data_IF_151666753457
#
_entry.id   IF_151666753457
#
_cell.length_a   1.000
_cell.length_b   1.000
_cell.length_c   1.000
_cell.angle_alpha   90.00
_cell.angle_beta   90.00
_cell.angle_gamma   90.00
#
_symmetry.space_group_name_H-M   'P 1'
#
loop_
_entity.id
_entity.type
_entity.pdbx_description
1 polymer ?
#
# COMPACT_ATOMS: atom_id res chain seq x y z
N UNK A 1 62.48 25.96 -10.56
CA UNK A 1 61.46 25.30 -9.44
C UNK A 1 60.20 24.59 -9.66
N UNK A 2 59.65 23.81 -9.73
CA UNK A 2 58.72 23.09 -10.08
C UNK A 2 57.46 23.60 -10.13
N UNK A 3 56.59 23.14 -11.01
CA UNK A 3 55.47 22.67 -11.26
C UNK A 3 54.38 22.37 -10.12
N UNK A 4 53.11 22.74 -10.30
CA UNK A 4 51.87 21.99 -10.18
C UNK A 4 50.18 22.56 -10.52
N UNK A 5 49.81 21.71 -10.99
CA UNK A 5 48.22 21.94 -11.12
C UNK A 5 47.39 21.50 -9.58
N UNK A 6 46.43 21.83 -9.94
CA UNK A 6 45.14 20.83 -9.17
C UNK A 6 44.07 20.94 -9.57
N UNK A 7 42.92 19.93 -9.79
CA UNK A 7 41.71 20.30 -9.98
C UNK A 7 41.05 19.64 -8.91
N UNK A 8 39.46 20.21 -9.27
CA UNK A 8 38.43 19.14 -8.11
C UNK A 8 38.66 19.61 -6.89
N UNK A 9 37.10 20.44 -6.53
CA UNK A 9 35.59 19.09 -6.19
C UNK A 9 34.67 19.96 -5.50
N UNK A 10 33.42 19.44 -6.22
CA UNK A 10 32.12 19.90 -5.73
C UNK A 10 31.59 18.90 -4.57
N UNK A 11 30.88 19.52 -4.28
CA UNK A 11 30.27 19.02 -2.69
C UNK A 11 30.19 19.72 -1.78
N UNK A 12 29.60 19.29 -0.49
CA UNK A 12 28.04 19.49 -0.34
C UNK A 12 27.44 20.47 0.65
N UNK A 13 25.83 20.80 0.49
CA UNK A 13 25.19 21.27 1.23
C UNK A 13 23.99 21.09 1.40
N UNK A 14 23.57 19.77 1.46
CA UNK A 14 22.19 19.56 1.85
C UNK A 14 21.88 19.48 3.01
N UNK A 15 20.96 20.33 3.68
CA UNK A 15 20.69 20.73 4.87
C UNK A 15 20.36 19.31 5.60
N UNK A 16 21.11 19.17 6.99
CA UNK A 16 20.32 18.09 8.26
C UNK A 16 19.02 17.33 7.84
N UNK A 17 19.10 16.24 8.37
CA UNK A 17 18.05 15.48 8.70
C UNK A 17 18.86 15.30 10.07
N UNK A 18 17.79 15.86 11.09
CA UNK A 18 17.69 15.25 12.18
C UNK A 18 16.80 14.77 12.90
N UNK A 19 16.90 13.51 13.84
CA UNK A 19 15.87 12.35 14.40
C UNK A 19 15.39 12.90 15.37
N UNK A 20 13.71 12.99 15.15
CA UNK A 20 12.98 12.39 16.64
C UNK A 20 12.88 10.56 16.59
N UNK A 21 13.18 9.78 17.14
CA UNK A 21 12.51 9.16 17.27
C UNK A 21 11.70 8.83 18.68
N UNK A 22 10.29 8.23 17.96
CA UNK A 22 9.77 7.30 19.69
C UNK A 22 8.40 6.85 18.87
N UNK A 23 8.13 6.04 17.68
CA UNK A 23 7.41 5.00 17.20
C UNK A 23 7.46 4.22 16.64
N UNK A 24 8.13 2.71 17.19
CA UNK A 24 9.00 2.29 16.72
C UNK A 24 8.44 0.49 16.05
N UNK A 25 7.02 0.87 15.48
CA UNK A 25 6.33 -0.01 15.11
C UNK A 25 5.18 0.15 13.80
N UNK A 26 5.70 -0.28 12.96
CA UNK A 26 5.49 -0.19 11.31
C UNK A 26 5.74 0.92 10.61
N UNK A 27 6.49 1.53 10.93
CA UNK A 27 6.58 2.64 9.54
C UNK A 27 7.95 2.23 8.48
N UNK A 28 7.08 2.52 7.27
CA UNK A 28 8.20 2.30 5.99
C UNK A 28 8.69 3.50 5.72
N UNK A 29 9.34 3.85 6.85
CA UNK A 29 9.86 5.03 7.09
C UNK A 29 8.89 6.61 6.62
N UNK A 30 7.94 6.57 5.90
CA UNK A 30 7.23 7.49 5.85
C UNK A 30 5.85 7.19 6.09
N UNK A 31 4.91 5.93 5.87
CA UNK A 31 3.72 5.86 5.41
C UNK A 31 2.81 5.58 6.61
N UNK A 32 2.07 6.06 7.19
CA UNK A 32 1.04 5.74 8.14
C UNK A 32 0.10 4.36 8.04
N UNK A 33 0.21 3.49 8.66
CA UNK A 33 -1.13 1.99 8.25
C UNK A 33 -1.67 2.02 9.43
N UNK A 34 -3.46 2.21 9.12
CA UNK A 34 -3.91 2.04 7.72
C UNK A 34 -4.15 3.20 6.65
N UNK A 35 -3.70 3.06 5.49
CA UNK A 35 -3.52 4.14 4.62
C UNK A 35 -4.99 4.13 4.09
N UNK A 36 -5.40 5.94 4.40
CA UNK A 36 -6.86 6.03 4.41
C UNK A 36 -6.82 7.09 3.30
N UNK A 37 -6.32 7.56 1.98
CA UNK A 37 -5.85 8.65 1.25
C UNK A 37 -5.37 8.03 -0.20
N UNK A 38 -6.09 8.08 -1.07
CA UNK A 38 -5.80 7.24 -2.28
C UNK A 38 -4.30 7.82 -2.70
N UNK A 39 -3.66 8.98 -2.95
CA UNK A 39 -2.48 9.42 -3.25
C UNK A 39 -1.45 8.65 -2.42
N UNK A 40 -1.80 8.57 -1.51
CA UNK A 40 -0.72 7.88 -0.30
C UNK A 40 -0.14 6.53 -1.04
N UNK A 41 -1.39 5.53 -1.34
CA UNK A 41 -1.87 4.09 -1.51
C UNK A 41 -0.86 4.13 -2.80
N UNK A 42 -1.02 5.02 -3.62
CA UNK A 42 0.25 5.51 -4.99
C UNK A 42 1.18 5.26 -4.97
N UNK A 43 1.56 6.70 -3.74
CA UNK A 43 3.38 6.68 -3.19
C UNK A 43 3.76 5.47 -2.85
N UNK A 44 3.18 4.66 -1.59
CA UNK A 44 3.44 3.16 -0.84
C UNK A 44 3.64 2.12 -2.50
N UNK A 45 2.68 2.14 -3.35
CA UNK A 45 3.07 1.49 -4.35
C UNK A 45 4.32 1.81 -5.48
N UNK A 46 4.74 3.03 -5.73
CA UNK A 46 5.58 3.32 -6.54
C UNK A 46 6.81 3.27 -5.64
N UNK A 47 6.98 3.52 -4.06
CA UNK A 47 7.94 2.80 -3.38
C UNK A 47 8.34 1.85 -3.51
N UNK A 48 7.14 0.93 -3.77
CA UNK A 48 7.62 -0.45 -3.53
C UNK A 48 8.26 -1.32 -4.90
N UNK A 49 7.67 -0.48 -5.84
CA UNK A 49 8.27 -0.86 -7.35
C UNK A 49 10.03 0.03 -7.38
N UNK A 50 9.47 0.42 -6.90
CA UNK A 50 11.33 1.31 -7.55
C UNK A 50 12.21 1.13 -6.45
N UNK A 51 11.97 1.28 -5.21
CA UNK A 51 13.17 0.96 -3.92
C UNK A 51 12.72 -0.18 -3.22
N UNK A 52 13.70 -1.39 -4.06
CA UNK A 52 13.94 -2.84 -3.02
C UNK A 52 13.98 -2.56 -1.63
N UNK A 53 14.86 -2.03 -1.04
CA UNK A 53 14.82 -1.57 0.18
C UNK A 53 13.34 -1.53 1.35
N UNK A 54 12.21 -0.46 0.09
CA UNK A 54 11.39 -0.07 0.97
C UNK A 54 10.07 -1.29 0.82
N UNK A 55 10.57 -1.96 -0.53
CA UNK A 55 9.90 -3.47 -0.60
C UNK A 55 9.91 -4.33 0.21
N UNK A 56 11.15 -4.59 1.09
CA UNK A 56 11.67 -5.28 1.78
C UNK A 56 11.23 -5.15 3.39
N UNK A 57 10.91 -3.62 3.27
CA UNK A 57 10.38 -2.71 4.50
C UNK A 57 8.74 -3.25 4.87
N UNK A 58 8.13 -3.25 3.30
CA UNK A 58 6.57 -3.44 3.47
C UNK A 58 6.64 -4.81 3.51
N UNK A 59 7.26 -6.17 2.95
CA UNK A 59 6.85 -7.36 3.01
C UNK A 59 7.33 -7.77 4.83
N UNK A 60 8.41 -6.76 5.33
CA UNK A 60 8.41 -7.30 7.06
C UNK A 60 7.27 -7.25 7.82
N UNK A 61 7.00 -5.55 7.27
CA UNK A 61 5.07 -5.07 7.78
C UNK A 61 4.34 -6.14 7.66
N UNK A 62 4.55 -6.79 6.42
CA UNK A 62 3.44 -7.65 6.10
C UNK A 62 3.62 -9.18 7.10
N UNK A 63 4.49 -9.65 7.23
CA UNK A 63 4.89 -10.57 8.15
C UNK A 63 4.91 -10.72 9.66
N UNK A 64 4.61 -9.21 9.72
CA UNK A 64 4.09 -8.57 11.28
C UNK A 64 2.64 -8.37 11.53
N UNK A 65 1.88 -8.19 10.43
CA UNK A 65 0.63 -7.65 10.94
C UNK A 65 -0.47 -9.23 10.64
N UNK A 66 0.05 -10.29 10.48
CA UNK A 66 -0.58 -11.38 10.11
C UNK A 66 1.09 -12.78 10.48
N UNK A 67 0.64 -13.18 11.63
CA UNK A 67 1.54 -14.00 12.45
C UNK A 67 1.40 -15.67 11.61
N UNK A 68 2.43 -16.49 11.59
CA UNK A 68 1.78 -17.93 11.06
C UNK A 68 0.74 -18.71 11.51
N UNK A 69 0.56 -18.52 12.95
CA UNK A 69 -0.35 -19.03 13.59
C UNK A 69 -1.91 -18.01 13.78
N UNK A 70 -1.89 -17.16 12.83
CA UNK A 70 -3.39 -16.45 12.44
C UNK A 70 -3.93 -16.71 12.01
N UNK A 71 -5.09 -16.92 11.90
CA UNK A 71 -5.95 -17.23 10.87
C UNK A 71 -7.11 -16.00 10.70
N UNK A 72 -5.71 -14.96 10.56
CA UNK A 72 -6.15 -13.59 9.64
C UNK A 72 -7.00 -13.96 8.45
N UNK A 73 -8.51 -13.78 8.69
CA UNK A 73 -9.16 -13.52 7.09
C UNK A 73 -8.16 -12.30 6.39
N UNK A 74 -7.90 -12.71 4.65
CA UNK A 74 -7.64 -11.68 4.17
C UNK A 74 -8.66 -9.89 3.94
N UNK A 75 -9.52 -10.13 4.91
CA UNK A 75 -10.36 -9.24 4.46
C UNK A 75 -9.63 -7.96 6.04
N UNK A 76 -9.33 -8.75 7.12
CA UNK A 76 -8.74 -8.11 8.47
C UNK A 76 -7.33 -7.71 7.86
N UNK A 77 -6.58 -8.73 7.25
CA UNK A 77 -4.92 -7.93 6.69
C UNK A 77 -5.32 -6.65 6.21
N UNK A 78 -6.39 -6.90 4.90
CA UNK A 78 -6.60 -5.86 3.88
C UNK A 78 -7.13 -4.89 4.96
N UNK A 79 -7.74 -4.57 6.36
CA UNK A 79 -7.85 -3.20 6.88
C UNK A 79 -6.84 -2.99 7.99
N UNK A 80 -5.56 -3.62 7.61
CA UNK A 80 -4.71 -3.36 8.89
C UNK A 80 -3.42 -2.56 7.65
N UNK A 81 -3.74 -2.50 5.97
CA UNK A 81 -3.33 -1.91 5.14
C UNK A 81 -3.88 -0.73 5.03
N UNK A 82 -4.68 -0.56 4.28
CA UNK A 82 -6.28 0.15 3.76
C UNK A 82 -7.00 0.63 4.31
N UNK A 83 -7.55 1.51 4.60
CA UNK A 83 -9.01 2.18 4.88
C UNK A 83 -9.49 1.91 3.99
N UNK A 84 -11.17 1.75 4.13
CA UNK A 84 -12.24 1.58 2.97
C UNK A 84 -12.23 3.13 1.84
N UNK A 85 -12.14 4.05 2.81
CA UNK A 85 -11.91 5.58 1.86
C UNK A 85 -10.73 5.71 1.03
N UNK A 86 -9.69 5.00 1.16
CA UNK A 86 -8.53 5.16 0.17
C UNK A 86 -9.01 4.74 -1.19
N UNK A 87 -9.78 3.56 -1.05
CA UNK A 87 -10.40 2.35 -2.12
C UNK A 87 -12.10 2.99 -2.55
N UNK A 88 -12.39 3.18 -2.12
CA UNK A 88 -14.01 3.59 -2.10
C UNK A 88 -13.89 4.83 -3.28
N UNK A 89 -14.80 4.87 -3.93
CA UNK A 89 -14.67 5.42 -5.52
C UNK A 89 -13.33 5.97 -6.37
N UNK A 90 -11.91 5.27 -5.67
CA UNK A 90 -10.83 5.36 -6.19
C UNK A 90 -10.28 4.55 -6.96
N UNK A 91 -10.55 3.40 -6.39
CA UNK A 91 -9.72 1.97 -6.73
C UNK A 91 -11.27 0.45 -7.33
N UNK A 92 -10.78 0.11 -7.96
CA UNK A 92 -11.61 -1.45 -8.47
C UNK A 92 -10.41 -2.53 -8.76
N UNK A 93 -10.75 -3.79 -8.52
CA UNK A 93 -10.10 -4.67 -8.59
C UNK A 93 -9.60 -5.44 -9.55
N UNK A 94 -10.60 -5.67 -10.66
CA UNK A 94 -10.40 -6.60 -12.04
C UNK A 94 -9.38 -5.63 -13.01
N UNK A 95 -10.30 -4.36 -13.61
CA UNK A 95 -9.85 -3.96 -15.06
C UNK A 95 -10.47 -2.22 -14.20
N UNK A 96 -9.54 -1.15 -14.74
CA UNK A 96 -9.70 0.16 -14.80
C UNK A 96 -11.13 0.46 -15.55
N UNK A 97 -11.47 1.49 -14.68
CA UNK A 97 -13.37 1.81 -15.12
C UNK A 97 -14.01 2.91 -14.84
N UNK A 98 -14.04 3.64 -15.80
CA UNK A 98 -14.70 4.46 -15.01
C UNK A 98 -16.21 4.96 -14.08
N UNK A 99 -16.70 5.54 -13.05
CA UNK A 99 -18.10 5.29 -12.38
C UNK A 99 -18.71 6.31 -12.97
N UNK A 100 -20.20 6.48 -12.73
CA UNK A 100 -20.91 7.17 -12.66
C UNK A 100 -21.24 8.81 -13.38
N UNK A 101 -20.00 8.99 -12.69
CA UNK A 101 -19.89 10.47 -12.31
C UNK A 101 -18.30 10.92 -13.37
N UNK A 102 -18.11 9.79 -14.24
CA UNK A 102 -17.07 9.85 -15.33
C UNK A 102 -15.78 9.57 -14.73
N UNK A 103 -15.42 9.77 -13.23
CA UNK A 103 -14.31 9.20 -12.16
C UNK A 103 -13.69 8.17 -13.02
N UNK A 104 -12.11 8.12 -12.95
CA UNK A 104 -11.46 6.46 -13.56
C UNK A 104 -11.29 5.81 -12.60
N UNK A 105 -11.60 4.95 -12.50
CA UNK A 105 -11.24 3.69 -11.02
C UNK A 105 -10.35 3.34 -11.77
N UNK A 106 -8.84 2.99 -10.74
CA UNK A 106 -7.70 2.43 -11.25
C UNK A 106 -7.82 1.22 -10.37
N UNK A 107 -6.98 -0.16 -11.06
CA UNK A 107 -7.17 -1.39 -11.47
C UNK A 107 -6.29 -2.19 -9.75
N UNK A 108 -6.63 -2.81 -8.66
CA UNK A 108 -5.44 -3.07 -8.19
C UNK A 108 -4.83 -4.29 -8.41
N UNK A 109 -5.31 -5.23 -9.18
CA UNK A 109 -4.78 -6.18 -9.50
C UNK A 109 -3.30 -6.13 -10.01
N UNK A 110 -2.99 -4.80 -10.03
CA UNK A 110 -1.72 -4.14 -10.67
C UNK A 110 -1.13 -4.05 -9.80
N UNK A 111 -1.12 -3.51 -8.67
CA UNK A 111 -0.57 -3.34 -7.49
C UNK A 111 0.56 -4.65 -6.73
N UNK A 112 1.32 -4.28 -6.81
CA UNK A 112 2.42 -4.65 -6.45
C UNK A 112 2.24 -5.33 -4.76
N UNK A 113 1.75 -4.65 -4.07
CA UNK A 113 1.75 -4.18 -2.44
C UNK A 113 0.37 -4.95 -2.11
N UNK A 114 -0.71 -5.31 -3.14
CA UNK A 114 -1.72 -6.68 -3.00
C UNK A 114 -1.77 -7.73 -3.48
N UNK A 115 -0.64 -8.09 -4.00
CA UNK A 115 -0.13 -9.10 -4.82
C UNK A 115 0.98 -9.59 -4.52
N UNK A 116 2.45 -9.42 -5.27
CA UNK A 116 3.30 -10.30 -5.19
C UNK A 116 4.21 -9.56 -4.22
N UNK A 117 3.84 -8.73 -2.87
CA UNK A 117 4.49 -7.97 -1.90
C UNK A 117 3.71 -9.26 -0.93
N UNK A 118 2.34 -9.53 -0.39
CA UNK A 118 1.77 -10.19 0.01
C UNK A 118 2.53 -11.98 -0.43
N UNK A 119 2.35 -12.53 -1.20
CA UNK A 119 2.35 -13.63 -1.75
C UNK A 119 3.63 -14.34 -1.14
N UNK A 120 4.87 -13.07 -0.84
CA UNK A 120 6.32 -13.37 -0.57
C UNK A 120 6.54 -12.54 0.58
N UNK A 121 5.53 -12.15 1.38
CA UNK A 121 5.30 -12.05 2.46
C UNK A 121 4.71 -13.30 3.74
N UNK A 122 3.74 -14.20 2.90
CA UNK A 122 3.16 -15.22 3.56
C UNK A 122 3.04 -16.25 2.35
N UNK A 123 3.92 -17.18 2.16
CA UNK A 123 3.93 -18.09 1.61
C UNK A 123 3.48 -19.24 1.58
N UNK A 124 3.34 -19.56 2.98
CA UNK A 124 2.86 -21.16 3.90
C UNK A 124 1.28 -20.67 3.75
N UNK A 125 0.97 -19.18 3.44
CA UNK A 125 -1.21 -19.64 4.03
C UNK A 125 -1.59 -19.44 2.23
N UNK A 126 -2.12 -20.96 2.92
CA UNK A 126 -3.07 -21.41 2.04
C UNK A 126 -4.27 -20.42 1.34
N UNK A 127 -4.73 -19.30 2.64
CA UNK A 127 -5.64 -18.32 1.70
C UNK A 127 -4.90 -17.24 1.12
N UNK A 128 -3.82 -17.23 0.92
CA UNK A 128 -2.98 -16.05 0.09
C UNK A 128 -2.14 -16.59 -1.16
N UNK A 129 -2.49 -18.13 -1.60
CA UNK A 129 -2.45 -18.44 -2.72
C UNK A 129 -2.63 -17.45 -4.14
N UNK A 130 -2.06 -16.99 -5.35
CA UNK A 130 -2.33 -16.36 -6.72
C UNK A 130 -3.79 -16.38 -6.73
N UNK A 131 -4.18 -16.93 -7.06
CA UNK A 131 -5.82 -17.22 -6.84
C UNK A 131 -7.14 -17.09 -6.09
N UNK A 132 -6.44 -17.45 -4.76
CA UNK A 132 -7.40 -16.98 -3.63
C UNK A 132 -7.38 -15.65 -3.25
N UNK A 133 -6.29 -14.98 -3.35
CA UNK A 133 -5.87 -14.04 -3.04
C UNK A 133 -6.71 -12.94 -3.80
N UNK A 134 -6.32 -13.32 -5.12
CA UNK A 134 -7.43 -12.56 -6.35
C UNK A 134 -8.75 -12.43 -6.12
N UNK A 135 -9.50 -13.57 -5.92
CA UNK A 135 -10.43 -14.25 -5.29
C UNK A 135 -11.31 -13.19 -4.04
N UNK A 136 -10.14 -13.02 -2.95
CA UNK A 136 -10.47 -12.37 -2.02
C UNK A 136 -11.04 -11.10 -2.30
N UNK A 137 -10.04 -10.39 -2.73
CA UNK A 137 -9.55 -9.32 -3.24
C UNK A 137 -10.77 -8.86 -3.78
N UNK A 138 -11.42 -9.00 -4.24
CA UNK A 138 -12.34 -8.54 -5.20
C UNK A 138 -13.50 -9.07 -4.82
N UNK A 139 -14.12 -9.86 -3.91
CA UNK A 139 -14.96 -9.97 -2.91
C UNK A 139 -14.82 -8.83 -1.82
N UNK A 140 -13.90 -8.55 -1.07
CA UNK A 140 -13.83 -7.66 -0.20
C UNK A 140 -13.89 -6.09 -0.71
N UNK A 141 -13.13 -6.02 -1.90
CA UNK A 141 -13.90 -4.53 -2.58
C UNK A 141 -15.11 -4.39 -3.06
N UNK A 142 -16.04 -5.78 -3.48
CA UNK A 142 -17.34 -5.97 -3.64
C UNK A 142 -18.57 -5.56 -2.58
N UNK A 143 -17.81 -5.94 -1.36
CA UNK A 143 -18.44 -6.12 -0.02
C UNK A 143 -18.44 -4.48 0.52
N UNK A 144 -17.32 -3.84 0.03
CA UNK A 144 -16.91 -2.67 0.28
C UNK A 144 -17.88 -1.50 -0.01
N UNK A 145 -17.77 -1.63 -1.31
CA UNK A 145 -18.53 -0.65 -2.13
C UNK A 145 -19.95 -1.01 -1.80
N UNK A 146 -20.64 -2.36 -1.66
CA UNK A 146 -21.69 -2.22 -1.06
C UNK A 146 -22.73 -1.35 0.38
N UNK A 147 -20.92 -1.78 1.37
CA UNK A 147 -21.40 -1.24 2.72
C UNK A 147 -21.57 0.63 2.31
N UNK A 148 -20.49 0.77 1.44
CA UNK A 148 -20.72 2.45 1.40
C UNK A 148 -21.39 3.02 0.91
N UNK A 149 -21.50 2.34 -0.72
CA UNK A 149 -23.12 2.81 -1.38
C UNK A 149 -24.29 2.91 0.08
N UNK A 150 -24.51 1.86 0.48
CA UNK A 150 -25.64 1.68 1.29
C UNK A 150 -25.41 3.09 2.44
N UNK A 151 -25.07 3.35 3.15
CA UNK A 151 -24.01 4.45 3.72
C UNK A 151 -24.71 5.41 3.02
N UNK A 152 -23.94 5.96 2.14
CA UNK A 152 -24.05 6.86 1.11
C UNK A 152 -26.07 7.07 0.86
N UNK A 153 -26.59 5.91 0.47
CA UNK A 153 -28.05 6.14 0.32
C UNK A 153 -28.55 5.81 1.17
N UNK A 154 -28.53 6.20 2.89
CA UNK A 154 -29.08 5.93 4.17
C UNK A 154 -28.98 7.78 4.35
N UNK A 155 -27.77 8.40 3.74
CA UNK A 155 -27.60 9.58 4.47
C UNK A 155 -28.29 10.55 3.43
N UNK A 156 -29.07 10.36 2.34
CA UNK A 156 -29.93 11.07 1.41
C UNK A 156 -31.51 10.93 1.76
N UNK A 157 -31.78 10.25 3.02
CA UNK A 157 -33.51 10.22 3.04
C UNK A 157 -33.22 11.70 3.96
N UNK A 158 -34.67 12.17 3.90
CA UNK A 158 -34.90 13.56 4.66
C UNK A 158 -35.83 13.03 5.77
#
# INVERSE_FOLDING_TARGET
MFLKRKRAKLSPSFKLIHEQEDDNRLLITNFKFPISDPDTLEDLEYAVRHDPKTRKKYINFLRRIKAPDEHLSGGDVFRRICADSAIFLHFCFSTTKFDAAGRKRKALKDFAIFGVCMLEAWPDHVDIGAHSLGTTMKQLIKRMNVRNYVRLGRSQKP
#
